data_IF_584629101608
#
_entry.id   IF_584629101608
#
_cell.length_a   1.000
_cell.length_b   1.000
_cell.length_c   1.000
_cell.angle_alpha   90.00
_cell.angle_beta   90.00
_cell.angle_gamma   90.00
#
_symmetry.space_group_name_H-M   'P 1'
#
loop_
_entity.id
_entity.type
_entity.pdbx_description
1 polymer ?
#
# COMPACT_ATOMS: atom_id res chain seq x y z
N UNK A 1 -68.12 26.70 -81.08
CA UNK A 1 -68.14 27.61 -79.83
C UNK A 1 -67.90 27.29 -78.47
N UNK A 2 -66.94 26.23 -78.15
CA UNK A 2 -67.33 26.15 -76.88
C UNK A 2 -65.88 26.71 -76.08
N UNK A 3 -66.30 27.46 -74.77
CA UNK A 3 -65.72 27.88 -73.85
C UNK A 3 -64.95 26.97 -72.94
N UNK A 4 -63.60 27.12 -72.69
CA UNK A 4 -62.24 26.28 -71.73
C UNK A 4 -62.59 27.66 -70.63
N UNK A 5 -62.79 26.91 -69.58
CA UNK A 5 -62.84 27.60 -67.94
C UNK A 5 -61.56 26.93 -67.36
N UNK A 6 -60.65 27.93 -67.67
CA UNK A 6 -59.48 27.69 -66.45
C UNK A 6 -59.80 27.95 -64.56
N UNK A 7 -59.37 26.51 -64.00
CA UNK A 7 -59.49 26.86 -62.93
C UNK A 7 -57.80 26.95 -62.02
N UNK A 8 -57.54 27.87 -61.43
CA UNK A 8 -56.12 27.80 -61.02
C UNK A 8 -55.98 27.03 -59.74
N UNK A 9 -55.02 26.60 -60.20
CA UNK A 9 -53.86 25.60 -59.08
C UNK A 9 -53.76 26.42 -57.62
N UNK A 10 -54.21 26.15 -56.03
CA UNK A 10 -53.51 26.78 -55.00
C UNK A 10 -52.45 25.48 -54.83
N UNK A 11 -51.17 26.44 -54.82
CA UNK A 11 -49.65 25.31 -54.31
C UNK A 11 -49.94 26.35 -53.16
N UNK A 12 -49.76 24.76 -52.77
CA UNK A 12 -49.83 25.03 -50.77
C UNK A 12 -47.84 25.34 -50.56
N UNK A 13 -47.38 26.25 -49.92
CA UNK A 13 -45.90 26.15 -49.51
C UNK A 13 -45.93 25.87 -48.08
N UNK A 14 -45.50 24.36 -47.97
CA UNK A 14 -44.77 23.64 -47.19
C UNK A 14 -43.55 24.08 -46.43
N UNK A 15 -43.62 24.94 -45.14
CA UNK A 15 -42.86 25.42 -44.54
C UNK A 15 -42.37 24.51 -43.70
N UNK A 16 -40.88 23.97 -43.68
CA UNK A 16 -40.28 23.10 -43.10
C UNK A 16 -39.25 23.84 -42.00
N UNK A 17 -39.59 23.92 -40.90
CA UNK A 17 -39.24 25.04 -39.82
C UNK A 17 -37.91 23.44 -39.64
N UNK A 18 -36.72 23.93 -39.58
CA UNK A 18 -35.67 23.18 -38.91
C UNK A 18 -35.64 23.19 -37.21
N UNK A 19 -36.26 21.99 -36.68
CA UNK A 19 -35.50 21.55 -35.06
C UNK A 19 -34.21 21.49 -34.88
N UNK A 20 -33.72 22.54 -34.14
CA UNK A 20 -32.26 22.74 -34.08
C UNK A 20 -32.30 22.04 -32.68
N UNK A 21 -32.14 20.74 -32.70
CA UNK A 21 -31.63 20.03 -31.53
C UNK A 21 -30.39 20.62 -30.60
N UNK A 22 -30.57 21.59 -30.03
CA UNK A 22 -29.91 22.29 -28.83
C UNK A 22 -29.45 20.94 -27.86
N UNK A 23 -28.31 19.93 -28.49
CA UNK A 23 -27.24 19.30 -27.58
C UNK A 23 -26.77 20.08 -26.21
N UNK A 24 -27.46 20.12 -25.30
CA UNK A 24 -27.06 20.09 -23.84
C UNK A 24 -25.81 19.41 -23.48
N UNK A 25 -24.44 19.85 -23.56
CA UNK A 25 -23.32 19.06 -22.94
C UNK A 25 -23.50 18.54 -21.58
N UNK A 26 -23.78 17.28 -21.62
CA UNK A 26 -24.51 16.74 -20.26
C UNK A 26 -22.61 16.48 -19.94
N UNK A 27 -22.25 17.45 -18.89
CA UNK A 27 -20.93 17.39 -17.91
C UNK A 27 -21.28 16.14 -17.23
N UNK A 28 -20.51 15.03 -17.71
CA UNK A 28 -20.43 13.64 -16.82
C UNK A 28 -19.63 14.38 -15.64
N UNK A 29 -20.86 14.11 -14.35
CA UNK A 29 -20.33 14.43 -13.38
C UNK A 29 -19.43 13.89 -12.66
N UNK A 30 -17.92 14.46 -12.79
CA UNK A 30 -16.88 13.75 -12.43
C UNK A 30 -17.26 12.76 -11.05
N UNK A 31 -17.43 11.66 -11.34
CA UNK A 31 -17.15 11.00 -9.86
C UNK A 31 -15.80 10.85 -9.38
N UNK A 32 -16.05 11.18 -7.89
CA UNK A 32 -15.02 11.33 -6.76
C UNK A 32 -14.09 10.20 -6.71
N UNK A 33 -13.14 10.42 -7.03
CA UNK A 33 -11.64 9.33 -7.05
C UNK A 33 -11.04 8.98 -5.65
N UNK A 34 -12.08 9.55 -4.15
CA UNK A 34 -11.50 9.26 -3.49
C UNK A 34 -13.19 9.29 -2.59
N UNK A 35 -13.97 7.97 -2.72
CA UNK A 35 -15.38 7.92 -1.86
C UNK A 35 -15.06 7.40 -0.59
N UNK A 36 -14.53 6.74 -0.39
CA UNK A 36 -13.94 6.16 0.77
C UNK A 36 -13.58 7.17 1.77
N UNK A 37 -13.17 8.07 1.69
CA UNK A 37 -12.72 9.53 2.15
C UNK A 37 -13.80 10.26 3.10
N UNK A 38 -13.69 11.04 3.79
CA UNK A 38 -14.34 11.74 4.62
C UNK A 38 -14.21 13.55 3.82
N UNK A 39 -14.72 14.42 3.39
CA UNK A 39 -14.44 16.06 2.82
C UNK A 39 -13.90 16.37 3.84
N UNK A 40 -12.49 16.41 4.19
CA UNK A 40 -11.45 16.88 5.19
C UNK A 40 -10.43 17.53 4.55
N UNK A 41 -9.51 17.83 5.51
CA UNK A 41 -8.48 18.73 4.91
C UNK A 41 -7.15 17.50 4.22
N UNK A 42 -7.07 15.96 4.91
CA UNK A 42 -6.55 15.17 4.26
C UNK A 42 -6.85 14.58 3.19
N UNK A 43 -8.02 14.89 2.52
CA UNK A 43 -8.70 14.68 1.00
C UNK A 43 -7.91 15.83 0.14
N UNK A 44 -8.52 16.84 0.60
CA UNK A 44 -7.93 18.25 0.23
C UNK A 44 -6.63 18.40 0.01
N UNK A 45 -5.42 18.04 0.76
CA UNK A 45 -4.21 17.66 0.69
C UNK A 45 -3.79 16.80 -0.32
N UNK A 46 -4.21 15.62 -1.11
CA UNK A 46 -3.94 14.87 -1.95
C UNK A 46 -4.28 15.60 -2.85
N UNK A 47 -5.79 15.79 -3.69
CA UNK A 47 -6.10 16.46 -4.54
C UNK A 47 -5.79 17.85 -4.63
N UNK A 48 -4.89 18.92 -4.16
CA UNK A 48 -4.61 19.95 -3.82
C UNK A 48 -2.68 19.68 -4.64
N UNK A 49 -1.82 18.66 -3.74
CA UNK A 49 -0.89 17.91 -4.43
C UNK A 49 -1.17 17.59 -5.54
N UNK A 50 -1.67 16.27 -6.16
CA UNK A 50 -2.08 16.67 -7.45
C UNK A 50 -2.08 17.14 -8.75
N UNK A 51 -3.37 18.29 -8.16
CA UNK A 51 -3.39 19.13 -9.09
C UNK A 51 -1.83 20.27 -9.39
N UNK A 52 -1.43 20.75 -8.65
CA UNK A 52 -0.52 21.50 -8.53
C UNK A 52 0.53 20.64 -9.22
N UNK A 53 0.98 19.19 -9.06
CA UNK A 53 1.53 18.64 -9.89
C UNK A 53 1.71 18.44 -11.33
N UNK A 54 0.34 18.28 -11.62
CA UNK A 54 0.16 17.10 -12.99
C UNK A 54 -0.71 18.33 -13.95
N UNK A 55 -1.36 19.79 -13.59
CA UNK A 55 -1.43 21.06 -14.12
C UNK A 55 -0.39 21.18 -14.91
N UNK A 56 -0.19 21.47 -16.52
CA UNK A 56 0.89 21.81 -17.51
C UNK A 56 1.87 23.20 -16.67
N UNK A 57 0.45 24.07 -16.68
CA UNK A 57 0.90 25.61 -16.27
C UNK A 57 0.86 25.87 -14.78
N UNK A 58 1.09 24.61 -13.85
CA UNK A 58 1.43 25.05 -12.83
C UNK A 58 3.12 24.89 -12.56
N UNK A 59 3.39 26.40 -11.60
CA UNK A 59 4.80 26.56 -11.46
C UNK A 59 5.68 25.06 -10.64
N UNK A 60 4.29 24.10 -10.02
CA UNK A 60 4.86 23.19 -9.63
C UNK A 60 4.70 21.86 -10.39
N UNK A 61 4.70 21.89 -11.60
CA UNK A 61 4.64 20.73 -12.34
C UNK A 61 5.57 20.01 -12.50
N UNK A 62 5.03 18.55 -12.81
CA UNK A 62 5.88 17.73 -12.47
C UNK A 62 6.12 16.75 -13.64
N UNK A 63 6.99 16.26 -14.78
CA UNK A 63 6.83 15.84 -15.66
C UNK A 63 6.40 14.38 -15.12
N UNK A 64 5.51 13.56 -15.85
CA UNK A 64 5.00 12.24 -15.71
C UNK A 64 6.33 10.99 -14.88
N UNK A 65 7.27 11.36 -16.20
CA UNK A 65 8.64 10.23 -16.07
C UNK A 65 9.22 10.50 -14.88
N UNK A 66 8.90 11.41 -14.20
CA UNK A 66 9.24 12.26 -12.52
C UNK A 66 8.29 11.85 -11.48
N UNK A 67 6.86 11.69 -11.69
CA UNK A 67 5.94 11.33 -10.60
C UNK A 67 6.39 9.78 -10.05
N UNK A 68 6.80 9.78 -8.85
CA UNK A 68 6.79 8.78 -8.23
C UNK A 68 6.22 9.09 -6.98
N UNK A 69 5.39 7.95 -6.26
CA UNK A 69 4.51 7.99 -4.55
C UNK A 69 5.36 6.46 -4.49
N UNK A 70 5.48 7.07 -3.43
CA UNK A 70 6.13 5.27 -2.48
C UNK A 70 4.67 5.34 -1.11
N UNK A 71 4.70 4.14 -0.53
CA UNK A 71 3.68 3.60 0.21
C UNK A 71 4.17 2.67 1.25
N UNK A 72 4.35 2.78 2.29
CA UNK A 72 4.37 1.79 3.41
C UNK A 72 3.29 1.03 2.94
N UNK A 73 3.74 -0.67 3.66
CA UNK A 73 2.40 -1.33 3.45
C UNK A 73 1.62 -1.73 5.16
N UNK A 74 2.52 -2.37 5.85
CA UNK A 74 1.71 -2.77 6.69
C UNK A 74 1.10 -1.06 7.62
N UNK A 75 0.05 -1.11 8.31
CA UNK A 75 -0.89 0.03 8.39
C UNK A 75 -0.90 1.40 8.05
N UNK A 76 -0.43 0.53 6.45
CA UNK A 76 -0.53 2.00 5.30
C UNK A 76 -1.84 1.81 4.37
N UNK A 77 -1.58 0.72 3.88
CA UNK A 77 -1.97 -0.13 2.67
C UNK A 77 -2.85 -1.13 3.58
N UNK A 78 -2.71 -1.88 4.37
CA UNK A 78 -3.28 -3.04 5.00
C UNK A 78 -3.19 -3.16 6.23
N UNK A 79 -3.92 -4.37 7.50
CA UNK A 79 -3.42 -4.44 8.55
C UNK A 79 -2.40 -4.32 9.21
N UNK A 80 -2.42 -4.35 9.98
CA UNK A 80 -0.94 -4.57 10.70
C UNK A 80 -0.67 -5.44 12.12
N UNK A 81 -2.44 -4.99 13.35
CA UNK A 81 -2.40 -5.54 14.19
C UNK A 81 -3.11 -6.78 14.03
N UNK A 82 -3.10 -7.56 15.35
CA UNK A 82 -2.23 -7.56 16.38
C UNK A 82 -0.77 -7.84 16.26
N UNK A 83 -0.43 -8.35 14.77
CA UNK A 83 1.15 -8.72 14.64
C UNK A 83 0.86 -8.57 13.29
N UNK A 84 2.21 -8.21 12.74
CA UNK A 84 2.22 -8.19 10.86
C UNK A 84 2.52 -9.42 10.47
N UNK A 85 1.63 -9.63 9.32
CA UNK A 85 1.33 -10.70 8.71
C UNK A 85 2.92 -11.54 8.37
N UNK A 86 3.38 -10.95 7.87
CA UNK A 86 5.04 -11.65 7.71
C UNK A 86 5.35 -12.60 8.96
N UNK A 87 5.19 -11.80 9.76
CA UNK A 87 5.75 -12.45 11.15
C UNK A 87 4.42 -13.84 11.59
N UNK A 88 3.23 -13.44 11.32
CA UNK A 88 2.23 -14.72 11.62
C UNK A 88 2.75 -15.73 10.81
N UNK A 89 2.91 -15.56 9.45
CA UNK A 89 3.42 -16.61 8.42
C UNK A 89 4.86 -17.14 8.95
N UNK A 90 5.86 -16.90 9.23
CA UNK A 90 6.94 -17.04 10.01
C UNK A 90 6.90 -17.97 11.46
N UNK A 91 5.74 -17.63 12.11
CA UNK A 91 5.82 -18.14 13.09
C UNK A 91 4.93 -19.62 13.13
N UNK A 92 3.76 -19.69 12.16
CA UNK A 92 2.51 -20.68 11.47
C UNK A 92 3.92 -21.84 10.75
N UNK A 93 5.08 -21.24 10.54
CA UNK A 93 6.49 -22.39 9.62
C UNK A 93 7.49 -22.52 10.18
N UNK A 94 7.32 -22.39 11.80
CA UNK A 94 8.22 -22.73 12.74
C UNK A 94 8.44 -24.54 13.02
N UNK A 95 7.33 -25.01 13.19
CA UNK A 95 7.05 -26.74 12.87
C UNK A 95 7.80 -26.88 11.54
N UNK A 96 7.34 -26.90 10.98
CA UNK A 96 7.86 -27.21 9.51
C UNK A 96 9.54 -27.66 9.29
N UNK A 97 10.05 -25.82 9.35
CA UNK A 97 11.48 -25.76 10.32
C UNK A 97 12.51 -26.37 10.42
N UNK A 98 11.66 -26.75 12.18
CA UNK A 98 12.19 -27.81 12.90
C UNK A 98 12.34 -28.98 12.32
N UNK A 99 11.35 -29.54 11.05
CA UNK A 99 11.48 -30.80 10.81
C UNK A 99 12.10 -31.08 10.26
N UNK A 100 12.87 -29.96 9.18
CA UNK A 100 13.89 -29.83 8.80
C UNK A 100 15.60 -30.00 9.32
N UNK A 101 15.08 -29.43 10.54
CA UNK A 101 16.40 -29.20 11.47
C UNK A 101 15.78 -28.83 12.55
N UNK A 102 16.29 -30.70 13.42
CA UNK A 102 15.94 -30.96 14.22
C UNK A 102 16.28 -30.31 15.51
N UNK A 103 17.60 -29.64 15.31
CA UNK A 103 18.52 -29.16 16.63
C UNK A 103 17.77 -27.79 16.68
N UNK A 104 16.83 -27.44 16.15
CA UNK A 104 16.30 -26.27 16.85
C UNK A 104 15.14 -26.58 17.54
N UNK A 105 14.99 -27.46 17.85
CA UNK A 105 13.65 -27.61 18.37
C UNK A 105 13.49 -27.63 19.68
N UNK A 106 14.55 -28.09 20.79
CA UNK A 106 14.93 -27.50 22.33
C UNK A 106 15.77 -25.71 22.36
N UNK A 107 15.84 -25.46 21.33
CA UNK A 107 16.57 -23.65 20.86
C UNK A 107 15.32 -22.53 21.32
N UNK A 108 15.77 -21.63 21.94
CA UNK A 108 14.95 -20.55 22.25
C UNK A 108 15.40 -20.14 20.76
N UNK A 109 14.48 -19.30 19.80
CA UNK A 109 12.64 -18.84 20.32
C UNK A 109 11.97 -19.78 19.77
N UNK A 110 12.62 -21.15 19.01
CA UNK A 110 11.57 -22.16 18.27
C UNK A 110 11.16 -22.71 19.43
N UNK A 111 12.01 -23.04 20.30
CA UNK A 111 10.92 -24.31 21.29
C UNK A 111 9.66 -23.22 22.19
N UNK A 112 10.00 -21.88 22.17
CA UNK A 112 8.53 -20.97 22.81
C UNK A 112 7.29 -21.28 21.76
N UNK A 113 7.80 -21.06 20.64
CA UNK A 113 6.92 -20.89 19.37
C UNK A 113 5.85 -22.27 19.07
N UNK A 114 7.09 -23.61 19.17
CA UNK A 114 6.28 -25.22 19.47
C UNK A 114 5.68 -24.99 20.51
N UNK A 115 6.15 -24.72 21.71
CA UNK A 115 4.92 -24.48 23.07
C UNK A 115 3.33 -24.41 22.77
N UNK A 116 3.27 -22.96 21.55
CA UNK A 116 1.99 -22.37 21.51
C UNK A 116 1.67 -21.46 22.58
N UNK A 117 2.39 -21.15 23.29
CA UNK A 117 2.31 -19.77 24.12
C UNK A 117 2.18 -18.78 23.75
N UNK A 118 0.84 -18.28 23.55
CA UNK A 118 0.86 -17.00 22.57
C UNK A 118 1.19 -15.78 23.92
N UNK A 119 1.45 -15.72 25.30
CA UNK A 119 1.79 -14.76 25.52
C UNK A 119 3.13 -14.74 25.81
N UNK A 120 3.92 -16.28 25.75
CA UNK A 120 5.41 -15.79 25.97
C UNK A 120 6.27 -15.34 23.66
N UNK A 121 5.24 -15.74 22.82
CA UNK A 121 5.55 -15.43 21.75
C UNK A 121 5.18 -14.28 22.15
N UNK A 122 4.59 -13.25 22.14
CA UNK A 122 3.94 -12.04 22.50
C UNK A 122 4.89 -11.02 22.82
N UNK A 123 6.00 -11.64 23.98
CA UNK A 123 6.99 -11.41 25.16
C UNK A 123 8.41 -11.52 23.78
N UNK A 124 8.60 -12.26 22.71
CA UNK A 124 9.82 -11.99 22.01
C UNK A 124 10.52 -10.91 21.98
N UNK A 125 11.95 -10.99 22.06
CA UNK A 125 12.44 -10.01 21.97
C UNK A 125 12.66 -9.63 20.27
N UNK A 126 13.04 -8.70 19.46
CA UNK A 126 13.57 -8.50 17.87
C UNK A 126 14.38 -9.50 17.47
N UNK A 127 15.39 -9.56 18.30
CA UNK A 127 16.81 -10.41 17.57
C UNK A 127 15.87 -12.07 17.42
N UNK A 128 15.27 -12.12 18.48
CA UNK A 128 14.31 -13.98 18.61
C UNK A 128 13.69 -14.15 17.34
N UNK A 129 12.46 -12.68 17.14
CA UNK A 129 12.07 -13.07 15.83
C UNK A 129 12.83 -12.39 14.85
N UNK A 130 13.91 -11.97 14.54
CA UNK A 130 14.74 -11.71 13.52
C UNK A 130 15.37 -13.51 13.46
N UNK A 131 15.86 -14.33 14.50
CA UNK A 131 16.34 -15.65 14.39
C UNK A 131 15.23 -16.27 13.53
N UNK A 132 14.02 -16.09 14.10
CA UNK A 132 12.90 -16.96 13.34
C UNK A 132 12.43 -16.64 11.84
N UNK A 133 12.81 -15.76 11.58
CA UNK A 133 12.81 -14.78 10.23
C UNK A 133 13.90 -15.34 9.13
N UNK A 134 15.00 -15.69 9.44
CA UNK A 134 16.03 -16.22 9.08
C UNK A 134 15.77 -17.58 9.15
N UNK A 135 15.41 -18.24 9.85
CA UNK A 135 15.35 -19.83 9.65
C UNK A 135 14.17 -20.18 8.83
N UNK A 136 13.20 -19.27 8.65
CA UNK A 136 11.97 -19.31 8.21
C UNK A 136 11.79 -18.78 6.50
N UNK A 137 12.39 -17.81 6.25
CA UNK A 137 13.08 -17.14 5.03
C UNK A 137 13.98 -17.84 4.52
N UNK A 138 15.13 -18.44 4.81
CA UNK A 138 16.31 -18.86 3.75
C UNK A 138 15.93 -20.65 3.67
N UNK A 139 17.14 -20.80 3.26
CA UNK A 139 17.23 -21.92 2.36
C UNK A 139 16.47 -22.98 1.52
N UNK A 140 15.87 -22.03 0.94
CA UNK A 140 14.78 -23.25 -0.42
C UNK A 140 14.93 -21.80 -1.33
N UNK A 141 14.62 -22.24 -2.58
CA UNK A 141 14.47 -21.30 -3.65
C UNK A 141 13.21 -20.33 -3.87
N UNK A 142 13.96 -19.52 -4.41
CA UNK A 142 12.46 -18.44 -5.09
C UNK A 142 11.37 -18.65 -5.11
N UNK A 143 11.34 -19.56 -6.46
CA UNK A 143 9.93 -20.40 -6.53
C UNK A 143 9.03 -20.93 -5.96
N UNK A 144 9.91 -21.87 -4.94
CA UNK A 144 9.18 -22.75 -3.66
C UNK A 144 8.92 -21.49 -2.49
N UNK A 145 9.56 -20.85 -2.66
CA UNK A 145 9.01 -19.56 -1.29
C UNK A 145 7.86 -19.11 -1.86
N UNK A 146 7.71 -18.43 -3.13
CA UNK A 146 6.60 -18.16 -3.32
C UNK A 146 5.40 -18.85 -3.68
N UNK A 147 5.16 -19.81 -4.11
CA UNK A 147 4.35 -20.96 -3.99
C UNK A 147 4.18 -21.09 -2.43
N UNK A 148 4.76 -21.24 -1.57
CA UNK A 148 4.33 -21.43 -0.10
C UNK A 148 3.59 -20.14 0.49
N UNK A 149 4.30 -18.93 -0.05
CA UNK A 149 3.46 -17.82 1.03
C UNK A 149 2.22 -17.63 0.19
N UNK A 150 1.76 -17.88 -1.19
CA UNK A 150 1.01 -18.07 -2.09
C UNK A 150 0.01 -18.87 -1.52
N UNK A 151 -0.12 -20.39 -1.00
CA UNK A 151 -0.33 -21.19 -0.68
C UNK A 151 -1.23 -20.97 0.82
N UNK A 152 -0.46 -20.33 1.54
CA UNK A 152 -0.28 -19.92 3.24
C UNK A 152 -1.36 -18.47 2.85
N UNK A 153 -1.16 -17.66 2.18
CA UNK A 153 -2.20 -16.38 2.17
C UNK A 153 -3.71 -16.31 1.51
N UNK A 154 -3.80 -18.03 0.69
CA UNK A 154 -5.11 -18.41 0.69
C UNK A 154 -5.94 -19.12 1.63
N UNK A 155 -5.56 -19.73 2.59
CA UNK A 155 -5.73 -20.27 3.53
C UNK A 155 -5.39 -19.08 5.27
N UNK A 156 -4.98 -18.53 4.97
CA UNK A 156 -4.72 -17.87 6.63
C UNK A 156 -5.63 -16.45 6.67
N UNK A 157 -6.40 -16.54 7.51
CA UNK A 157 -7.14 -15.77 8.11
C UNK A 157 -6.63 -14.75 9.42
N UNK A 158 -6.96 -13.33 9.65
CA UNK A 158 -7.20 -12.33 10.84
C UNK A 158 -7.71 -12.71 11.67
N UNK A 159 -7.39 -13.05 12.74
CA UNK A 159 -7.78 -13.21 14.30
C UNK A 159 -8.56 -12.59 14.63
N UNK A 160 -9.46 -11.35 14.04
CA UNK A 160 -10.35 -10.27 14.77
C UNK A 160 -11.31 -10.29 13.26
N UNK A 161 -11.18 -10.24 11.96
CA UNK A 161 -12.04 -10.22 10.95
C UNK A 161 -12.39 -11.43 10.28
N UNK A 162 -12.13 -12.61 10.64
CA UNK A 162 -12.36 -13.69 10.29
C UNK A 162 -11.83 -13.74 8.32
N UNK A 163 -11.25 -13.00 8.06
CA UNK A 163 -10.97 -12.73 6.47
C UNK A 163 -9.40 -13.57 6.43
N UNK A 164 -9.44 -13.57 4.81
CA UNK A 164 -7.85 -13.63 3.86
C UNK A 164 -7.20 -12.16 4.28
N UNK A 165 -6.10 -12.23 4.70
CA UNK A 165 -5.01 -10.96 4.85
C UNK A 165 -4.92 -10.26 3.69
N UNK A 166 -5.21 -10.65 2.19
CA UNK A 166 -5.12 -10.26 1.38
C UNK A 166 -6.59 -9.38 0.69
N UNK A 167 -7.95 -9.35 1.93
CA UNK A 167 -8.85 -8.73 1.97
C UNK A 167 -8.89 -7.44 3.06
N UNK A 168 -7.72 -7.30 4.00
CA UNK A 168 -7.77 -6.43 4.79
C UNK A 168 -6.88 -5.27 4.34
N UNK A 169 -7.31 -4.83 3.09
CA UNK A 169 -6.62 -3.78 2.60
C UNK A 169 -7.57 -2.27 3.08
N UNK A 170 -7.06 -1.34 3.47
CA UNK A 170 -7.57 0.05 3.81
C UNK A 170 -7.70 0.41 2.16
N UNK A 171 -9.06 0.57 1.97
CA UNK A 171 -9.89 1.38 0.83
C UNK A 171 -9.65 2.54 0.63
N UNK A 172 -9.54 3.52 1.40
CA UNK A 172 -9.11 4.66 1.39
C UNK A 172 -7.87 4.73 0.24
N UNK A 173 -6.46 4.19 1.18
CA UNK A 173 -5.68 3.94 0.42
C UNK A 173 -5.43 3.37 -0.93
N UNK A 174 -5.92 2.50 -1.23
CA UNK A 174 -6.31 1.65 -2.32
C UNK A 174 -6.79 2.60 -3.73
N UNK A 175 -8.11 3.38 -3.11
CA UNK A 175 -8.09 4.52 -3.83
C UNK A 175 -7.49 5.82 -4.27
N UNK A 176 -6.20 6.63 -3.26
CA UNK A 176 -5.39 7.25 -3.63
C UNK A 176 -4.09 6.07 -4.40
N UNK A 177 -3.83 4.74 -4.33
CA UNK A 177 -2.93 4.18 -5.10
C UNK A 177 -3.46 4.05 -6.72
N UNK A 178 -5.03 4.18 -7.14
CA UNK A 178 -5.61 4.37 -8.17
C UNK A 178 -5.51 5.89 -8.75
N UNK A 179 -6.25 6.90 -7.69
CA UNK A 179 -5.85 7.74 -8.08
C UNK A 179 -4.53 8.86 -8.65
N UNK A 180 -3.80 8.18 -7.79
CA UNK A 180 -2.12 8.79 -8.22
C UNK A 180 -1.75 7.94 -9.38
N UNK A 181 -1.99 7.21 -9.93
CA UNK A 181 -1.76 6.39 -11.18
C UNK A 181 -2.73 6.87 -12.05
N UNK A 182 -4.27 6.94 -12.19
CA UNK A 182 -4.41 7.51 -13.24
C UNK A 182 -3.92 8.89 -13.34
N UNK A 183 -2.69 9.70 -12.64
CA UNK A 183 -2.43 10.91 -12.69
C UNK A 183 -0.99 10.93 -13.26
N UNK A 184 -0.42 10.03 -13.71
CA UNK A 184 0.71 9.35 -14.35
C UNK A 184 1.71 8.60 -13.38
N UNK A 185 1.21 9.31 -12.43
CA UNK A 185 2.44 8.51 -11.21
C UNK A 185 2.72 6.73 -11.11
N UNK A 186 4.12 6.83 -10.76
CA UNK A 186 4.57 4.90 -10.39
C UNK A 186 4.95 5.02 -8.71
N UNK A 187 3.46 4.22 -8.44
CA UNK A 187 3.42 3.47 -7.01
C UNK A 187 4.18 2.62 -6.46
N UNK A 188 4.92 2.73 -5.51
CA UNK A 188 5.94 2.13 -5.31
C UNK A 188 5.59 1.64 -3.70
N UNK A 189 5.76 -0.06 -3.09
CA UNK A 189 5.33 -0.02 -1.81
C UNK A 189 6.68 0.10 -1.34
N UNK A 190 7.36 0.53 0.14
CA UNK A 190 8.38 0.67 0.26
C UNK A 190 8.09 0.35 2.02
N UNK A 191 8.78 -1.10 2.55
CA UNK A 191 8.60 -1.51 3.80
C UNK A 191 9.47 -2.20 4.40
N UNK A 192 9.64 -2.06 5.27
CA UNK A 192 10.11 -2.31 6.29
C UNK A 192 9.84 -4.19 6.66
N UNK A 193 9.29 -5.12 6.11
CA UNK A 193 8.76 -6.63 5.68
C UNK A 193 9.66 -6.75 4.57
N UNK A 194 10.01 -8.09 4.36
CA UNK A 194 10.26 -8.65 3.23
C UNK A 194 10.01 -8.48 2.15
N UNK A 195 10.76 -7.90 1.44
CA UNK A 195 10.44 -7.94 -0.50
C UNK A 195 10.21 -9.28 -1.20
N UNK A 196 10.52 -10.32 -0.78
CA UNK A 196 10.01 -11.53 -1.66
C UNK A 196 8.96 -11.39 -1.06
N UNK A 197 8.83 -11.34 0.04
CA UNK A 197 7.22 -12.32 0.94
C UNK A 197 5.94 -10.89 0.07
N UNK A 198 6.32 -9.57 0.37
CA UNK A 198 5.20 -8.79 -0.34
C UNK A 198 4.92 -8.62 -1.77
N UNK A 199 6.25 -8.94 -2.65
CA UNK A 199 6.08 -8.81 -4.25
C UNK A 199 5.26 -10.46 -4.34
N UNK A 200 4.74 -11.18 -3.80
CA UNK A 200 3.99 -12.48 -4.12
C UNK A 200 2.04 -12.19 -4.15
N UNK A 201 2.09 -10.68 -3.80
CA UNK A 201 0.64 -9.82 -4.01
C UNK A 201 0.84 -8.96 -3.92
N UNK A 202 1.76 -8.23 -3.91
CA UNK A 202 1.47 -7.13 -4.23
C UNK A 202 0.43 -6.32 -5.66
N UNK A 203 0.80 -7.09 -6.72
CA UNK A 203 0.23 -6.90 -7.81
C UNK A 203 -1.37 -6.97 -8.00
N UNK A 204 -1.62 -8.45 -7.22
CA UNK A 204 -3.45 -9.08 -7.30
C UNK A 204 -3.72 -7.79 -6.48
N UNK A 205 -3.02 -7.50 -5.41
CA UNK A 205 -3.78 -6.82 -4.31
C UNK A 205 -3.79 -5.24 -4.18
N UNK A 206 -2.33 -4.46 -4.77
CA UNK A 206 -2.73 -2.97 -5.15
C UNK A 206 -2.55 -2.52 -6.05
N UNK A 207 -2.36 -3.91 -7.28
CA UNK A 207 -2.06 -3.26 -8.51
C UNK A 207 -0.46 -2.72 -8.93
N UNK A 208 0.38 -2.84 -7.79
CA UNK A 208 2.17 -2.79 -7.73
C UNK A 208 2.49 -3.54 -8.21
N UNK A 209 3.52 -4.10 -9.34
CA UNK A 209 3.84 -4.91 -10.14
C UNK A 209 5.23 -5.37 -8.91
N UNK A 210 5.57 -6.58 -8.88
CA UNK A 210 6.61 -6.80 -7.64
C UNK A 210 7.71 -6.27 -8.09
N UNK A 211 8.14 -5.77 -8.95
CA UNK A 211 9.43 -4.70 -9.48
C UNK A 211 9.28 -3.24 -8.92
N UNK A 212 8.35 -3.13 -8.35
CA UNK A 212 8.18 -1.54 -8.37
C UNK A 212 8.14 -1.84 -6.37
N UNK A 213 8.47 -3.06 -5.52
CA UNK A 213 8.45 -3.26 -4.44
C UNK A 213 9.52 -3.15 -3.92
N UNK A 214 10.05 -2.43 -2.91
CA UNK A 214 11.60 -2.07 -2.10
C UNK A 214 10.62 -2.47 -0.75
N UNK A 215 11.70 -3.01 0.06
CA UNK A 215 11.79 -3.88 1.38
C UNK A 215 13.14 -4.64 1.18
N UNK A 216 12.49 -4.88 2.80
CA UNK A 216 14.05 -5.82 3.48
C UNK A 216 14.54 -6.60 2.88
N UNK A 217 15.28 -6.88 2.24
CA UNK A 217 16.11 -7.81 0.90
C UNK A 217 16.99 -8.82 1.73
N UNK A 218 17.01 -9.96 1.50
CA UNK A 218 17.73 -11.41 1.57
C UNK A 218 18.59 -11.13 0.78
N UNK A 219 19.76 -11.79 0.77
CA UNK A 219 20.44 -12.64 -0.11
C UNK A 219 20.03 -14.00 -1.25
N UNK A 220 20.46 -14.26 -2.28
CA UNK A 220 19.88 -15.28 -3.17
C UNK A 220 21.92 -15.82 -3.73
N UNK A 221 21.38 -16.87 -3.73
CA UNK A 221 22.63 -17.34 -4.68
C UNK A 221 22.39 -18.50 -5.84
N UNK A 222 23.34 -17.96 -7.10
CA UNK A 222 22.42 -18.67 -8.28
C UNK A 222 23.05 -20.39 -8.19
N UNK A 223 22.63 -20.89 -8.80
CA UNK A 223 22.95 -22.51 -8.65
C UNK A 223 21.89 -23.47 -9.64
N UNK A 224 22.46 -24.53 -9.72
CA UNK A 224 21.48 -25.58 -10.83
C UNK A 224 20.74 -26.68 -10.36
N UNK A 225 19.79 -26.92 -9.95
CA UNK A 225 19.12 -28.13 -9.82
C UNK A 225 20.01 -29.71 -10.55
N UNK A 226 19.38 -30.71 -9.54
CA UNK A 226 19.56 -32.15 -10.31
C UNK A 226 19.49 -32.32 -12.04
N UNK A 227 18.64 -31.58 -12.74
CA UNK A 227 18.26 -31.44 -14.22
C UNK A 227 19.06 -30.58 -14.93
N UNK A 228 19.92 -29.82 -14.11
CA UNK A 228 21.01 -28.60 -14.85
C UNK A 228 20.34 -27.57 -15.05
N UNK A 229 18.84 -27.47 -14.28
CA UNK A 229 17.81 -26.36 -14.63
C UNK A 229 18.73 -24.67 -13.79
N UNK A 230 18.75 -24.11 -14.07
CA UNK A 230 18.99 -22.69 -13.05
C UNK A 230 18.20 -22.27 -12.01
N UNK A 231 18.77 -21.59 -11.11
CA UNK A 231 17.32 -21.11 -9.89
C UNK A 231 18.11 -20.63 -8.71
N UNK A 232 17.63 -19.87 -8.01
CA UNK A 232 18.23 -18.73 -6.94
C UNK A 232 17.91 -19.45 -5.89
N UNK A 233 18.52 -19.91 -4.70
CA UNK A 233 18.20 -20.02 -3.32
C UNK A 233 18.19 -18.67 -2.19
N UNK A 234 17.30 -18.86 -1.55
CA UNK A 234 17.31 -17.68 -0.37
C UNK A 234 18.63 -18.11 0.55
N UNK A 235 19.03 -17.16 0.56
CA UNK A 235 20.52 -17.38 1.92
C UNK A 235 20.09 -16.56 2.90
N UNK A 236 20.34 -16.64 4.32
CA UNK A 236 19.98 -15.93 5.69
C UNK A 236 20.97 -14.73 5.53
N UNK A 237 21.45 -13.96 4.47
CA UNK A 237 21.90 -12.81 4.41
C UNK A 237 21.12 -11.73 4.27
N UNK A 238 21.22 -10.74 5.37
CA UNK A 238 20.51 -9.65 5.11
C UNK A 238 21.39 -9.06 4.09
N UNK A 239 21.07 -7.73 3.13
CA UNK A 239 21.51 -7.49 2.05
C UNK A 239 20.89 -5.94 2.60
N UNK A 240 19.77 -5.80 2.53
CA UNK A 240 18.91 -3.89 3.07
C UNK A 240 18.13 -4.43 4.30
N UNK A 241 18.07 -3.68 5.24
CA UNK A 241 17.16 -3.68 6.27
C UNK A 241 16.28 -2.33 5.73
N UNK A 242 15.07 -2.30 5.42
CA UNK A 242 14.31 -1.27 4.50
C UNK A 242 13.82 -0.44 5.54
N UNK A 243 13.92 -0.24 6.82
CA UNK A 243 13.54 0.22 8.32
C UNK A 243 13.81 1.49 8.43
N UNK A 244 13.48 2.32 8.80
CA UNK A 244 13.76 3.54 9.17
C UNK A 244 14.54 4.43 7.96
N UNK A 245 15.83 4.57 8.33
CA UNK A 245 16.89 4.98 7.48
C UNK A 245 17.24 4.42 6.30
N UNK A 246 16.81 3.02 6.39
CA UNK A 246 17.09 1.99 4.84
C UNK A 246 15.98 2.51 4.03
N UNK A 247 14.59 2.89 4.59
CA UNK A 247 13.73 3.07 3.62
C UNK A 247 14.12 4.48 2.39
N UNK A 248 14.70 5.40 2.50
CA UNK A 248 15.49 6.39 1.61
C UNK A 248 16.71 5.96 1.20
N UNK A 249 17.26 5.13 2.02
CA UNK A 249 18.64 4.27 0.78
C UNK A 249 18.13 2.99 0.09
N UNK A 250 16.93 2.20 0.64
CA UNK A 250 16.28 1.10 -0.32
C UNK A 250 15.78 2.16 -1.99
N UNK A 251 15.39 2.87 -1.28
CA UNK A 251 14.29 4.05 -2.35
C UNK A 251 15.42 4.14 -3.30
N UNK A 252 16.63 5.04 -2.98
CA UNK A 252 17.79 5.42 -3.67
C UNK A 252 18.61 3.92 -4.62
N UNK A 253 18.86 3.10 -4.02
CA UNK A 253 19.12 1.60 -4.72
C UNK A 253 18.14 1.28 -5.88
N UNK A 254 16.79 1.32 -5.44
CA UNK A 254 16.22 0.64 -6.35
C UNK A 254 15.07 1.39 -6.95
N UNK A 255 14.66 2.87 -7.08
CA UNK A 255 14.11 3.09 -7.57
C UNK A 255 14.61 4.27 -8.52
N UNK A 256 16.45 4.92 -7.67
CA UNK A 256 17.16 5.97 -7.94
C UNK A 256 16.83 7.60 -8.27
N UNK A 257 15.35 7.90 -7.61
CA UNK A 257 14.58 8.96 -7.87
C UNK A 257 14.19 9.08 -6.05
N UNK A 258 14.33 9.98 -6.10
CA UNK A 258 13.53 11.32 -4.61
C UNK A 258 11.56 11.01 -5.31
N UNK A 259 11.12 10.46 -4.04
CA UNK A 259 9.30 10.27 -4.32
C UNK A 259 9.26 12.01 -4.63
N UNK A 260 7.84 12.70 -4.89
CA UNK A 260 6.90 13.47 -4.96
C UNK A 260 6.04 13.21 -3.74
N UNK A 261 5.89 11.98 -3.08
CA UNK A 261 4.74 11.89 -1.96
C UNK A 261 4.84 10.46 -1.61
N UNK A 262 5.38 10.64 -0.46
CA UNK A 262 5.09 9.59 0.91
C UNK A 262 3.72 9.33 1.64
N UNK A 263 3.59 8.23 2.05
CA UNK A 263 2.57 7.58 2.91
C UNK A 263 3.20 6.38 3.59
N UNK A 264 2.81 6.71 5.07
CA UNK A 264 3.39 6.05 6.33
C UNK A 264 2.43 5.69 7.37
N UNK A 265 2.78 5.29 8.72
CA UNK A 265 1.51 4.84 9.88
C UNK A 265 3.05 5.18 11.10
N UNK A 266 4.27 5.17 10.96
CA UNK A 266 5.07 4.74 12.53
C UNK A 266 6.30 5.56 12.21
N UNK A 267 6.64 5.45 13.23
CA UNK A 267 8.02 6.23 13.60
C UNK A 267 9.50 5.47 12.39
N UNK A 268 9.00 4.19 12.00
CA UNK A 268 9.45 3.42 10.66
C UNK A 268 9.68 4.03 9.51
N UNK A 269 9.01 5.44 9.30
CA UNK A 269 8.34 5.73 8.02
C UNK A 269 8.78 6.74 8.01
N UNK A 270 9.63 7.87 9.17
CA UNK A 270 10.10 8.95 9.94
C UNK A 270 10.74 9.24 8.24
N UNK A 271 12.45 8.67 8.37
CA UNK A 271 12.88 9.30 7.37
C UNK A 271 12.61 9.18 5.71
N UNK A 272 11.68 8.05 5.70
CA UNK A 272 11.09 8.40 4.10
C UNK A 272 10.56 9.64 4.08
N UNK A 273 9.72 10.16 4.66
CA UNK A 273 8.68 11.22 4.48
C UNK A 273 9.51 12.25 4.93
N UNK A 274 10.66 12.66 5.43
CA UNK A 274 11.52 13.41 5.66
C UNK A 274 12.49 13.73 4.05
N UNK A 275 12.98 12.66 3.96
CA UNK A 275 13.51 12.30 2.55
C UNK A 275 12.74 12.99 1.41
N UNK A 276 12.00 12.33 1.48
CA UNK A 276 10.53 12.66 0.48
C UNK A 276 10.42 13.91 0.55
N UNK A 277 9.91 15.22 1.43
CA UNK A 277 9.65 16.43 1.58
C UNK A 277 10.38 17.36 1.63
N UNK A 278 12.33 16.90 1.51
CA UNK A 278 13.15 17.80 1.67
C UNK A 278 13.54 18.26 0.42
N UNK A 279 12.72 17.67 -0.61
CA UNK A 279 13.03 18.31 -2.09
C UNK A 279 12.45 18.81 -2.27
N UNK A 280 12.95 19.82 -3.19
CA UNK A 280 12.12 21.06 -4.17
C UNK A 280 10.98 21.05 -4.70
N UNK A 281 9.98 21.82 -5.02
CA UNK A 281 8.70 21.73 -6.28
C UNK A 281 7.44 21.41 -4.61
N UNK A 282 6.26 20.88 -5.37
CA UNK A 282 5.54 20.31 -4.66
C UNK A 282 5.98 18.80 -3.72
N UNK A 283 5.41 18.64 -2.49
CA UNK A 283 5.79 17.65 -1.77
C UNK A 283 4.90 17.42 -1.20
N UNK A 284 4.36 16.05 -0.92
CA UNK A 284 3.35 15.59 0.06
C UNK A 284 4.03 14.07 0.82
N UNK A 285 4.00 14.37 2.10
CA UNK A 285 3.90 13.44 3.33
C UNK A 285 2.77 13.05 4.13
N UNK A 286 2.50 12.31 4.65
CA UNK A 286 1.37 11.63 5.00
C UNK A 286 1.64 10.75 5.77
N UNK A 287 0.68 10.61 7.20
CA UNK A 287 0.76 9.76 8.35
C UNK A 287 -0.55 8.89 8.46
N UNK A 288 -0.92 7.79 8.36
CA UNK A 288 -2.04 7.11 8.99
C UNK A 288 -1.83 7.20 10.55
N UNK A 289 -2.89 7.81 11.14
CA UNK A 289 -2.84 7.64 12.72
C UNK A 289 -4.59 6.20 12.84
N UNK A 290 -4.20 5.33 14.06
CA UNK A 290 -4.80 4.70 13.96
C UNK A 290 -5.42 5.21 14.85
N UNK A 291 -6.82 5.72 15.20
CA UNK A 291 -7.71 6.02 16.11
C UNK A 291 -9.12 5.87 16.13
N UNK A 292 -9.23 4.58 15.57
CA UNK A 292 -10.08 3.68 15.09
C UNK A 292 -10.68 2.80 15.85
N UNK A 293 -10.52 2.56 17.75
CA UNK A 293 -10.83 1.49 18.07
C UNK A 293 -12.10 0.54 17.74
N UNK A 294 -13.31 0.86 16.77
CA UNK A 294 -14.30 0.20 16.79
C UNK A 294 -14.34 -0.69 15.63
N UNK A 295 -13.88 0.14 14.22
CA UNK A 295 -13.85 -0.49 12.85
C UNK A 295 -12.58 -1.36 12.73
N UNK A 296 -11.63 -0.46 13.37
CA UNK A 296 -10.09 -1.18 13.62
C UNK A 296 -9.18 -0.99 14.73
N UNK A 297 -8.15 -1.43 15.15
CA UNK A 297 -7.41 -1.12 16.37
C UNK A 297 -6.93 -0.26 16.57
N UNK A 298 -6.99 0.16 18.00
CA UNK A 298 -6.41 1.92 18.02
C UNK A 298 -5.47 1.74 18.95
N UNK A 299 -4.32 2.36 18.38
CA UNK A 299 -2.70 2.02 18.62
C UNK A 299 -1.98 3.29 18.52
N UNK A 300 -0.57 3.31 19.06
CA UNK A 300 0.42 4.06 18.43
C UNK A 300 0.55 5.08 20.04
N UNK A 301 1.19 5.65 20.68
CA UNK A 301 0.95 6.44 21.97
C UNK A 301 0.57 7.98 21.52
N UNK A 302 0.93 8.52 20.05
CA UNK A 302 0.19 9.48 20.32
C UNK A 302 -1.16 9.88 20.37
N UNK A 303 -1.61 11.11 20.93
CA UNK A 303 -3.14 11.77 21.31
C UNK A 303 -3.55 10.82 22.55
N UNK A 304 -2.59 10.17 23.22
CA UNK A 304 -2.81 9.20 24.19
C UNK A 304 -3.58 7.63 23.90
N UNK A 305 -3.45 7.63 22.41
CA UNK A 305 -3.55 6.33 22.65
C UNK A 305 -3.01 5.05 22.64
N UNK A 306 -3.39 3.38 23.03
CA UNK A 306 -2.59 2.80 23.40
C UNK A 306 -1.08 2.32 22.96
N UNK A 307 0.06 2.03 23.98
CA UNK A 307 1.29 1.75 23.60
C UNK A 307 1.69 0.58 22.94
N UNK A 308 2.37 0.44 22.13
CA UNK A 308 2.78 -0.94 21.38
C UNK A 308 3.82 -0.81 20.54
N UNK A 309 4.19 -2.50 19.97
CA UNK A 309 5.41 -2.79 19.46
C UNK A 309 5.11 -2.87 18.14
N UNK A 310 4.18 -2.56 17.94
CA UNK A 310 3.86 -3.16 16.13
C UNK A 310 3.21 -1.47 15.71
N UNK A 311 3.40 -1.03 14.78
CA UNK A 311 3.42 0.43 14.29
C UNK A 311 3.14 1.55 15.27
N UNK A 312 4.52 1.76 15.75
CA UNK A 312 4.63 2.82 16.85
C UNK A 312 4.89 4.08 16.39
N UNK A 313 3.67 4.82 16.61
CA UNK A 313 2.99 6.56 15.97
C UNK A 313 3.42 7.30 17.44
N UNK A 314 4.27 7.62 17.62
CA UNK A 314 4.94 8.32 19.14
C UNK A 314 4.36 9.61 19.17
N UNK A 315 3.90 10.44 20.13
CA UNK A 315 3.86 11.72 19.94
C UNK A 315 4.60 12.97 19.35
N UNK A 316 5.94 12.29 19.48
CA UNK A 316 6.91 13.29 19.19
C UNK A 316 6.96 12.94 17.49
N UNK A 317 6.59 12.29 16.79
CA UNK A 317 6.46 11.71 15.61
C UNK A 317 5.27 12.67 15.02
N UNK A 318 4.34 12.58 16.17
CA UNK A 318 3.03 13.63 15.88
C UNK A 318 3.05 15.17 15.77
N UNK A 319 3.79 15.54 16.92
CA UNK A 319 4.50 17.04 16.72
C UNK A 319 5.41 17.24 15.48
N UNK A 320 6.23 16.69 15.34
CA UNK A 320 7.39 16.71 13.88
C UNK A 320 6.40 16.44 12.71
N UNK A 321 5.34 15.54 12.54
CA UNK A 321 4.64 15.80 10.97
C UNK A 321 4.02 17.56 10.99
N UNK A 322 3.51 17.67 12.55
CA UNK A 322 2.90 19.18 12.25
C UNK A 322 4.06 20.56 11.99
N UNK A 323 4.97 20.14 12.16
CA UNK A 323 6.15 20.88 11.97
C UNK A 323 6.60 20.86 11.17
N UNK A 324 6.74 20.00 10.44
CA UNK A 324 7.11 19.56 9.25
C UNK A 324 6.15 19.75 7.78
N UNK A 325 5.19 20.11 8.51
CA UNK A 325 3.89 20.11 7.51
C UNK A 325 3.19 19.06 6.91
N UNK A 326 3.28 17.80 6.78
CA UNK A 326 2.85 16.91 6.91
C UNK A 326 1.48 16.26 7.31
N UNK A 327 0.63 16.03 6.72
CA UNK A 327 -0.89 15.64 6.97
C UNK A 327 -0.52 14.47 7.82
N UNK A 328 -1.51 14.22 8.81
CA UNK A 328 -1.83 13.07 9.56
C UNK A 328 -3.15 12.86 9.47
N UNK A 329 -3.55 11.58 8.84
CA UNK A 329 -4.52 10.81 8.67
C UNK A 329 -5.38 10.44 9.62
N UNK A 330 -6.60 11.13 10.35
CA UNK A 330 -7.25 10.17 11.23
C UNK A 330 -8.11 8.79 10.36
N UNK A 331 -8.30 7.59 11.14
CA UNK A 331 -8.32 7.01 10.21
C UNK A 331 -10.46 6.75 10.72
N UNK A 332 -10.31 7.27 12.10
CA UNK A 332 -11.89 7.27 12.50
C UNK A 332 -12.49 9.00 12.13
N UNK A 333 -11.27 10.39 11.49
CA UNK A 333 -12.38 10.96 10.95
C UNK A 333 -12.71 11.40 9.43
N UNK A 334 -11.24 11.14 9.00
CA UNK A 334 -11.05 11.00 7.61
C UNK A 334 -11.25 10.05 6.50
N UNK A 335 -11.85 8.83 7.39
CA UNK A 335 -12.10 7.38 6.37
C UNK A 335 -13.65 7.36 6.64
N UNK A 336 -14.32 7.15 5.50
CA UNK A 336 -16.02 6.84 5.88
C UNK A 336 -15.87 5.44 5.58
N UNK A 337 -15.49 4.82 5.40
CA UNK A 337 -15.22 3.20 4.94
C UNK A 337 -13.65 2.56 5.03
N UNK A 338 -13.56 1.41 5.66
CA UNK A 338 -12.12 1.22 5.96
C UNK A 338 -11.73 0.04 5.24
N UNK A 339 -12.26 -0.81 5.06
CA UNK A 339 -12.43 -2.26 4.16
C UNK A 339 -13.13 -2.12 3.03
N UNK A 340 -13.28 -2.77 2.09
CA UNK A 340 -14.28 -3.05 0.62
C UNK A 340 -15.25 -3.80 1.16
N UNK A 341 -15.56 -4.67 1.87
CA UNK A 341 -16.30 -5.38 2.15
C UNK A 341 -16.87 -4.32 3.70
N UNK A 342 -17.15 -3.19 4.15
CA UNK A 342 -17.75 -2.23 5.19
C UNK A 342 -19.25 -1.65 4.07
N UNK A 343 -19.59 -2.09 4.96
CA UNK A 343 -21.18 -1.00 4.63
C UNK A 343 -21.57 0.53 4.26
#
# INVERSE_FOLDING_TARGET
MTMLKLRPRLSTLSVVLPLLLWTVPTFAQQTDPLPSWNDGAAKKAIFKFVRETTEKDSPKFVPVRQRIATFDQDGTLWVEHPMYTQVVYCLERVPRVVKDKPELKDKEPFKTVLAGDREAIAKLSLKELEEILAATLSGMSVDEFQAEVNKWLATAKHPRYKRPYTELTYQPMIEVLKYFRANGYKTYVVTGGGQDFVRVYSEKVYGIPPEQVVGTAGGTKYGYDKDGKPFLTKEPKLLLNDNNAGKPEGIHLMIGRRPFASFGNSTGDRQMLEYTTAGERARLGMLVLHDDSKREYAYGPAKGLPDTKVGTFTEALYDEAKKRGWVVISMKDDWKRLFSFDK
#
